data_IF_365167280249
#
_entry.id   IF_365167280249
#
_cell.length_a   1.000
_cell.length_b   1.000
_cell.length_c   1.000
_cell.angle_alpha   90.00
_cell.angle_beta   90.00
_cell.angle_gamma   90.00
#
_symmetry.space_group_name_H-M   'P 1'
#
loop_
_entity.id
_entity.type
_entity.pdbx_description
1 polymer ?
#
# COMPACT_ATOMS: atom_id res chain seq x y z
N UNK A 1 63.62 16.83 2.93
CA UNK A 1 62.72 15.47 3.20
C UNK A 1 61.32 15.52 3.79
N UNK A 2 60.42 16.13 2.77
CA UNK A 2 59.18 16.42 3.42
C UNK A 2 57.82 15.64 2.97
N UNK A 3 57.33 14.59 3.82
CA UNK A 3 56.71 13.76 3.70
C UNK A 3 55.63 13.50 2.42
N UNK A 4 55.49 13.25 1.40
CA UNK A 4 54.03 13.24 0.39
C UNK A 4 53.15 12.72 1.08
N UNK A 5 52.28 13.42 1.57
CA UNK A 5 50.93 12.58 2.03
C UNK A 5 49.97 12.20 0.97
N UNK A 6 50.20 10.59 0.62
CA UNK A 6 49.72 10.00 -0.14
C UNK A 6 47.51 10.24 0.35
N UNK A 7 47.13 11.08 -0.80
CA UNK A 7 45.49 11.27 -0.69
C UNK A 7 45.19 10.11 -1.84
N UNK A 8 44.57 9.35 -0.22
CA UNK A 8 43.94 8.18 -1.01
C UNK A 8 42.29 8.71 -1.21
N UNK A 9 42.05 8.74 -1.96
CA UNK A 9 40.85 9.52 -3.04
C UNK A 9 40.29 8.08 -2.81
N UNK A 10 40.25 7.26 -1.91
CA UNK A 10 39.12 6.10 -2.15
C UNK A 10 37.55 6.74 -2.90
N UNK A 11 37.28 6.26 -3.79
CA UNK A 11 35.88 6.22 -4.43
C UNK A 11 35.30 5.54 -3.97
N UNK A 12 34.66 6.05 -2.61
CA UNK A 12 33.26 5.36 -1.66
C UNK A 12 32.17 5.36 -2.75
N UNK A 13 31.62 3.99 -2.97
CA UNK A 13 30.47 3.88 -3.37
C UNK A 13 29.39 5.11 -3.01
N UNK A 14 28.37 5.85 -3.57
CA UNK A 14 27.19 6.60 -3.10
C UNK A 14 26.31 6.05 -2.62
N UNK A 15 26.10 4.39 -2.64
CA UNK A 15 25.04 3.62 -2.38
C UNK A 15 25.50 2.50 -1.35
N UNK A 16 25.87 3.06 -0.68
CA UNK A 16 26.15 1.91 0.92
C UNK A 16 25.19 2.00 2.19
N UNK A 17 24.75 3.47 2.30
CA UNK A 17 24.29 4.17 3.78
C UNK A 17 22.90 4.81 2.88
N UNK A 18 22.20 4.38 3.88
CA UNK A 18 20.34 4.90 3.76
C UNK A 18 20.11 6.20 4.65
N UNK A 19 20.22 7.31 4.54
CA UNK A 19 19.42 7.78 5.79
C UNK A 19 17.94 7.48 6.26
N UNK A 20 17.69 7.18 7.84
CA UNK A 20 16.73 7.70 7.70
C UNK A 20 15.34 8.75 7.78
N UNK A 21 14.35 8.63 6.91
CA UNK A 21 13.53 10.22 6.88
C UNK A 21 13.25 10.64 8.38
N UNK A 22 13.11 9.61 9.44
CA UNK A 22 12.99 10.18 10.45
C UNK A 22 13.57 10.43 11.51
N UNK A 23 14.63 9.32 12.34
CA UNK A 23 15.47 9.99 13.09
C UNK A 23 16.31 10.37 12.53
N UNK A 24 17.24 10.63 10.94
CA UNK A 24 18.50 10.98 10.47
C UNK A 24 19.87 10.00 10.46
N UNK A 25 19.55 8.84 11.16
CA UNK A 25 20.45 8.20 10.97
C UNK A 25 20.96 7.45 9.98
N UNK A 26 22.64 6.85 9.84
CA UNK A 26 22.98 6.17 8.75
C UNK A 26 22.39 4.92 8.92
N UNK A 27 21.96 4.11 7.77
CA UNK A 27 22.06 2.74 7.59
C UNK A 27 22.68 2.06 7.10
N UNK A 28 23.36 1.10 7.03
CA UNK A 28 24.26 0.28 5.89
C UNK A 28 23.18 -0.48 4.77
N UNK A 29 23.21 -0.19 3.77
CA UNK A 29 21.82 -0.82 2.61
C UNK A 29 21.67 -2.20 3.25
N UNK A 30 22.39 -3.24 3.21
CA UNK A 30 22.19 -4.38 3.11
C UNK A 30 21.25 -4.46 4.66
N UNK A 31 21.97 -4.21 5.62
CA UNK A 31 21.26 -4.40 6.50
C UNK A 31 19.85 -3.92 6.51
N UNK A 32 19.38 -2.45 6.13
CA UNK A 32 18.03 -2.13 5.84
C UNK A 32 17.25 -2.84 5.20
N UNK A 33 17.69 -3.35 4.10
CA UNK A 33 16.99 -4.60 2.69
C UNK A 33 17.01 -5.75 4.01
N UNK A 34 17.55 -6.61 4.81
CA UNK A 34 17.35 -7.63 5.67
C UNK A 34 16.23 -7.06 6.48
N UNK A 35 16.12 -6.22 7.36
CA UNK A 35 14.93 -5.27 8.49
C UNK A 35 13.68 -4.70 7.26
N UNK A 36 14.15 -5.46 6.03
CA UNK A 36 12.51 -5.41 5.51
C UNK A 36 12.36 -3.05 5.10
N UNK A 37 13.41 -2.49 5.07
CA UNK A 37 13.06 -1.14 5.16
C UNK A 37 12.51 -0.74 6.33
N UNK A 38 13.00 -1.17 7.48
CA UNK A 38 12.48 -0.80 8.90
C UNK A 38 13.93 -0.08 9.33
N UNK A 39 14.13 0.59 10.16
CA UNK A 39 15.01 1.59 10.72
C UNK A 39 15.24 0.99 12.10
N UNK A 40 16.07 0.22 12.08
CA UNK A 40 16.49 -0.91 13.38
C UNK A 40 16.50 0.38 14.89
N UNK A 41 17.08 1.26 14.35
CA UNK A 41 16.92 2.85 15.20
C UNK A 41 15.41 3.04 15.64
N UNK A 42 15.02 3.60 15.37
CA UNK A 42 13.28 3.93 15.63
C UNK A 42 11.85 3.60 14.79
N UNK A 43 12.38 2.34 14.35
CA UNK A 43 11.06 1.23 13.90
C UNK A 43 10.52 2.35 12.98
N UNK A 44 10.72 3.46 12.14
CA UNK A 44 10.26 3.30 11.04
C UNK A 44 10.56 3.25 9.75
N UNK A 45 8.95 2.50 9.09
CA UNK A 45 8.96 1.80 8.07
C UNK A 45 8.90 2.97 6.78
N UNK A 46 9.69 2.84 6.17
CA UNK A 46 9.71 3.16 4.60
C UNK A 46 8.97 2.73 3.97
N UNK A 47 8.61 3.46 3.22
CA UNK A 47 7.92 3.11 1.82
C UNK A 47 8.21 2.09 0.87
N UNK A 48 7.77 0.97 0.26
CA UNK A 48 8.39 0.48 -0.70
C UNK A 48 7.07 0.38 -1.66
N UNK A 49 7.85 -0.34 -2.88
CA UNK A 49 6.59 -0.86 -4.43
C UNK A 49 5.92 -1.72 -3.96
N UNK A 50 4.60 -1.67 -4.58
CA UNK A 50 3.93 -2.68 -4.87
C UNK A 50 4.77 -4.38 -5.27
N UNK A 51 5.40 -4.65 -6.06
CA UNK A 51 6.69 -5.40 -6.55
C UNK A 51 7.26 -6.08 -5.03
N UNK A 52 7.95 -5.34 -4.40
CA UNK A 52 8.94 -5.49 -3.41
C UNK A 52 8.00 -6.00 -2.58
N UNK A 53 6.77 -4.98 -2.14
CA UNK A 53 5.71 -5.42 -0.54
C UNK A 53 5.25 -6.74 -1.02
N UNK A 54 4.70 -7.59 -2.41
CA UNK A 54 4.76 -8.40 -2.84
C UNK A 54 5.27 -10.22 -2.37
N UNK A 55 6.68 -9.75 -2.76
CA UNK A 55 7.71 -10.15 -2.73
C UNK A 55 8.00 -10.91 -0.98
N UNK A 56 7.85 -9.81 -0.31
CA UNK A 56 8.15 -10.14 1.24
C UNK A 56 7.06 -10.76 2.19
N UNK A 57 5.83 -10.23 1.75
CA UNK A 57 4.31 -11.28 1.97
C UNK A 57 3.83 -12.67 1.19
N UNK A 58 4.40 -12.94 0.14
CA UNK A 58 4.03 -14.03 -0.38
C UNK A 58 5.13 -15.00 -0.43
N UNK A 59 4.63 -16.51 -1.04
CA UNK A 59 5.35 -17.46 -1.07
C UNK A 59 6.53 -17.24 -2.57
N UNK A 60 7.54 -17.65 -2.66
CA UNK A 60 8.08 -17.33 -3.39
C UNK A 60 8.04 -18.54 -4.62
N UNK A 61 7.68 -17.35 -5.80
CA UNK A 61 6.80 -18.31 -7.40
C UNK A 61 5.64 -18.60 -7.04
N UNK A 62 4.78 -18.42 -5.69
CA UNK A 62 3.00 -18.70 -5.96
C UNK A 62 2.06 -17.23 -6.96
N UNK A 63 2.71 -16.37 -6.97
CA UNK A 63 2.07 -15.30 -7.69
C UNK A 63 1.67 -15.53 -9.19
N UNK A 64 0.51 -14.95 -9.26
CA UNK A 64 0.01 -14.96 -10.70
C UNK A 64 -0.97 -14.42 -10.70
N UNK A 65 0.11 -13.17 -11.64
CA UNK A 65 -0.63 -11.70 -11.93
C UNK A 65 -2.22 -11.56 -12.23
N UNK A 66 -3.10 -10.86 -12.42
CA UNK A 66 -4.46 -11.16 -13.14
C UNK A 66 -4.55 -9.71 -13.61
N UNK A 67 -5.74 -9.65 -14.87
CA UNK A 67 -5.61 -8.46 -15.82
C UNK A 67 -4.36 -7.20 -15.61
N UNK A 68 -2.98 -7.83 -15.41
CA UNK A 68 -1.71 -7.29 -16.24
C UNK A 68 -1.71 -6.78 -17.31
N UNK A 69 -2.40 -6.19 -18.47
CA UNK A 69 -2.19 -5.68 -19.35
C UNK A 69 -3.40 -4.61 -19.66
N UNK A 70 -4.34 -4.69 -18.62
CA UNK A 70 -5.00 -3.78 -18.07
C UNK A 70 -4.65 -2.38 -17.85
N UNK A 71 -4.95 -0.97 -18.78
CA UNK A 71 -4.22 0.27 -18.93
C UNK A 71 -5.17 1.24 -18.34
N UNK A 72 -4.81 2.38 -17.90
CA UNK A 72 -5.52 3.50 -17.84
C UNK A 72 -5.92 4.20 -19.06
N UNK A 73 -7.25 4.25 -19.84
CA UNK A 73 -7.24 5.39 -21.05
C UNK A 73 -7.60 7.13 -20.51
N UNK A 74 -7.71 7.48 -21.17
CA UNK A 74 -7.96 9.41 -20.96
C UNK A 74 -9.22 9.60 -21.27
N UNK A 75 -10.15 9.34 -20.70
CA UNK A 75 -11.73 9.56 -21.10
C UNK A 75 -12.04 11.26 -21.24
N UNK A 76 -11.01 11.96 -20.74
CA UNK A 76 -11.44 13.51 -20.40
C UNK A 76 -10.66 14.59 -20.94
N UNK A 77 -9.87 14.01 -21.54
CA UNK A 77 -8.40 14.56 -22.57
C UNK A 77 -7.88 15.75 -21.50
N UNK A 78 -7.34 15.07 -20.35
CA UNK A 78 -6.83 15.96 -19.10
C UNK A 78 -5.37 16.63 -19.83
N UNK A 79 -5.11 17.34 -19.48
CA UNK A 79 -4.31 17.73 -20.23
C UNK A 79 -2.94 17.54 -19.25
N UNK A 80 -1.56 16.72 -19.99
CA UNK A 80 -0.25 16.19 -19.65
C UNK A 80 -0.60 14.78 -18.72
N UNK A 81 -1.83 14.34 -18.93
CA UNK A 81 -2.55 13.00 -17.75
C UNK A 81 -1.98 11.53 -18.60
N UNK A 82 -1.53 11.32 -19.84
CA UNK A 82 -1.21 10.43 -20.93
C UNK A 82 0.44 10.49 -20.18
N UNK A 83 1.19 11.92 -20.51
CA UNK A 83 2.78 12.08 -19.89
C UNK A 83 3.06 11.80 -18.71
N UNK A 84 1.82 11.80 -17.96
CA UNK A 84 1.88 11.12 -16.35
C UNK A 84 1.84 9.94 -15.77
N UNK A 85 0.80 9.17 -16.61
CA UNK A 85 1.00 7.70 -17.08
C UNK A 85 2.26 6.90 -16.95
N UNK A 86 2.95 7.34 -18.57
CA UNK A 86 3.98 6.65 -19.41
C UNK A 86 4.91 7.05 -18.10
N UNK A 87 5.04 8.13 -17.53
CA UNK A 87 6.30 8.37 -16.31
C UNK A 87 5.98 7.81 -15.43
N UNK A 88 5.30 7.09 -14.81
CA UNK A 88 4.61 6.87 -13.70
C UNK A 88 5.14 5.05 -13.94
N UNK A 89 4.19 4.68 -15.12
CA UNK A 89 4.76 3.18 -15.31
C UNK A 89 5.76 2.87 -15.79
N UNK A 90 6.76 3.70 -16.30
CA UNK A 90 8.30 3.53 -16.63
C UNK A 90 9.24 3.62 -14.86
N UNK A 91 8.57 4.22 -13.84
CA UNK A 91 8.95 4.38 -13.05
C UNK A 91 9.06 3.47 -11.53
N UNK A 92 7.72 2.68 -12.35
CA UNK A 92 7.09 1.55 -11.10
C UNK A 92 7.29 0.63 -11.90
N UNK A 93 6.86 -0.18 -13.35
CA UNK A 93 7.08 -1.22 -13.86
C UNK A 93 5.34 -1.64 -13.79
N UNK A 94 4.65 -0.43 -13.01
CA UNK A 94 3.02 -1.18 -13.09
C UNK A 94 2.16 -0.74 -14.42
N UNK A 95 1.28 -0.94 -14.84
CA UNK A 95 0.35 -0.13 -15.82
C UNK A 95 -0.86 0.63 -14.84
N UNK A 96 -0.77 0.53 -13.91
CA UNK A 96 -1.29 1.26 -12.80
C UNK A 96 -1.16 1.15 -11.16
N UNK A 97 -1.91 2.04 -10.50
CA UNK A 97 -1.47 2.03 -9.25
C UNK A 97 -1.92 0.81 -7.99
N UNK A 98 -2.43 -0.51 -9.01
CA UNK A 98 -2.63 -1.46 -8.34
C UNK A 98 -1.95 -2.66 -9.19
N UNK A 99 -1.63 -3.58 -8.32
CA UNK A 99 -1.10 -5.11 -8.50
C UNK A 99 -2.13 -6.09 -7.56
N UNK A 100 -2.36 -6.67 -8.81
CA UNK A 100 -3.45 -7.85 -8.16
C UNK A 100 -3.20 -9.06 -8.82
N UNK A 101 -3.57 -10.17 -8.02
CA UNK A 101 -3.33 -11.48 -8.37
C UNK A 101 -3.65 -12.50 -7.42
N UNK A 102 -3.67 -13.92 -7.40
CA UNK A 102 -3.61 -14.73 -6.61
C UNK A 102 -2.40 -15.17 -6.25
N UNK A 103 -1.86 -15.14 -5.03
CA UNK A 103 -0.84 -16.08 -4.51
C UNK A 103 -0.73 -16.91 -3.17
N UNK A 104 -0.10 -17.39 -2.52
CA UNK A 104 0.46 -18.53 -1.39
C UNK A 104 0.53 -17.59 -0.27
N UNK A 105 0.13 -17.69 1.07
CA UNK A 105 0.96 -16.89 2.05
C UNK A 105 0.73 -18.16 2.96
N UNK A 106 2.32 -18.56 3.48
CA UNK A 106 2.38 -19.52 4.17
C UNK A 106 1.65 -20.95 3.67
N UNK A 107 1.24 -21.17 2.41
CA UNK A 107 0.55 -22.32 1.50
C UNK A 107 -0.62 -21.95 1.83
N UNK A 108 -1.63 -20.90 2.44
CA UNK A 108 -2.38 -20.61 2.01
C UNK A 108 -3.04 -19.56 0.97
N UNK A 109 -3.99 -20.32 0.14
CA UNK A 109 -4.49 -19.40 -0.98
C UNK A 109 -5.22 -18.54 -1.31
N UNK A 110 -4.87 -16.75 -1.54
CA UNK A 110 -5.26 -15.69 -1.49
C UNK A 110 -5.34 -15.19 -2.68
N UNK A 111 -6.50 -14.32 -2.67
CA UNK A 111 -6.71 -13.23 -3.75
C UNK A 111 -5.84 -12.02 -2.90
N UNK A 112 -4.66 -11.52 -3.79
CA UNK A 112 -4.03 -10.24 -3.06
C UNK A 112 -4.42 -9.29 -4.33
N UNK A 113 -4.38 -7.93 -3.57
CA UNK A 113 -4.08 -6.31 -4.36
C UNK A 113 -3.27 -6.10 -3.35
N UNK A 114 -2.67 -5.12 -4.06
CA UNK A 114 -1.82 -4.38 -4.01
C UNK A 114 -1.20 -2.87 -4.35
N UNK A 115 -1.95 -1.48 -3.67
CA UNK A 115 -1.35 -0.27 -4.13
C UNK A 115 -0.38 0.05 -3.82
N UNK A 116 0.02 1.22 -4.84
CA UNK A 116 1.68 1.69 -5.12
C UNK A 116 1.33 3.34 -4.81
N UNK A 117 1.74 3.75 -3.74
CA UNK A 117 1.89 5.07 -3.43
C UNK A 117 2.78 5.92 -5.07
N UNK A 118 3.63 4.99 -5.53
CA UNK A 118 4.89 5.41 -6.46
C UNK A 118 4.23 5.65 -7.63
N UNK A 119 2.91 5.31 -8.10
CA UNK A 119 2.17 5.53 -9.43
C UNK A 119 1.00 6.57 -9.13
N UNK A 120 1.45 7.79 -9.72
CA UNK A 120 0.57 8.78 -9.41
C UNK A 120 0.06 8.97 -7.52
N UNK A 121 0.76 8.70 -7.15
CA UNK A 121 0.19 9.11 -5.11
C UNK A 121 -0.92 7.59 -4.74
N UNK A 122 -1.11 7.13 -5.76
CA UNK A 122 -1.72 5.81 -5.48
C UNK A 122 -3.18 6.03 -5.56
N UNK A 123 -3.29 7.04 -6.54
CA UNK A 123 -4.98 8.15 -6.53
C UNK A 123 -5.61 6.60 -7.14
N UNK A 124 -6.79 6.44 -6.76
CA UNK A 124 -7.59 5.22 -7.35
C UNK A 124 -8.36 5.95 -8.48
N UNK A 125 -7.96 5.52 -10.02
CA UNK A 125 -8.81 5.62 -10.88
C UNK A 125 -9.14 4.68 -11.85
N UNK A 126 -10.27 4.68 -12.88
CA UNK A 126 -11.04 3.28 -13.24
C UNK A 126 -10.03 1.99 -13.25
N UNK A 127 -8.83 2.26 -14.00
CA UNK A 127 -8.20 0.90 -13.77
C UNK A 127 -7.90 0.35 -12.39
N UNK A 128 -7.72 1.49 -11.04
CA UNK A 128 -7.45 0.66 -9.93
C UNK A 128 -8.67 0.22 -9.40
N UNK A 129 -10.13 0.95 -9.55
CA UNK A 129 -11.01 0.63 -8.94
C UNK A 129 -11.38 -1.04 -9.89
N UNK A 130 -11.30 -1.27 -11.11
CA UNK A 130 -11.85 -2.13 -12.23
C UNK A 130 -11.02 -3.61 -11.48
N UNK A 131 -9.23 -2.98 -11.60
CA UNK A 131 -8.63 -4.33 -10.91
C UNK A 131 -8.61 -4.95 -9.38
N UNK A 132 -9.52 -3.82 -8.67
CA UNK A 132 -9.77 -4.33 -7.21
C UNK A 132 -11.24 -4.91 -7.03
N UNK A 133 -12.00 -4.62 -8.13
CA UNK A 133 -13.45 -5.42 -8.00
C UNK A 133 -13.09 -6.77 -8.90
N UNK A 134 -12.43 -7.04 -9.80
CA UNK A 134 -12.02 -8.07 -10.57
C UNK A 134 -11.51 -8.97 -9.09
N UNK A 135 -10.38 -8.31 -8.50
CA UNK A 135 -9.71 -9.58 -7.69
C UNK A 135 -10.74 -9.95 -7.03
N UNK A 136 -11.76 -8.97 -6.13
CA UNK A 136 -13.00 -9.47 -5.40
C UNK A 136 -13.75 -10.44 -5.78
N UNK A 137 -14.29 -10.08 -6.95
CA UNK A 137 -15.17 -11.16 -8.20
C UNK A 137 -14.58 -12.38 -8.06
N UNK A 138 -13.46 -12.67 -8.48
CA UNK A 138 -13.07 -14.16 -9.43
C UNK A 138 -12.39 -14.54 -7.69
N UNK A 139 -12.27 -13.89 -6.57
CA UNK A 139 -12.00 -14.35 -5.41
C UNK A 139 -13.18 -14.70 -4.51
N UNK A 140 -14.35 -14.48 -4.99
CA UNK A 140 -16.12 -15.04 -4.60
C UNK A 140 -16.33 -16.63 -5.67
N UNK A 141 -15.60 -16.41 -6.67
CA UNK A 141 -15.61 -17.47 -7.88
C UNK A 141 -14.91 -18.65 -7.27
N UNK A 142 -13.86 -18.27 -7.34
CA UNK A 142 -12.83 -19.05 -6.39
C UNK A 142 -12.99 -19.67 -5.33
N UNK A 143 -13.94 -19.36 -4.10
CA UNK A 143 -13.82 -19.15 -2.72
C UNK A 143 -12.74 -18.96 -2.15
N UNK A 144 -11.63 -18.33 -2.31
CA UNK A 144 -10.73 -17.28 -2.19
C UNK A 144 -10.82 -16.28 -0.93
N UNK A 145 -10.03 -16.32 0.36
CA UNK A 145 -9.88 -15.44 1.40
C UNK A 145 -9.39 -13.92 0.98
N UNK A 146 -9.47 -12.84 0.69
CA UNK A 146 -8.73 -11.49 -0.03
C UNK A 146 -8.10 -10.84 0.85
N UNK A 147 -6.87 -10.75 0.79
CA UNK A 147 -5.95 -9.73 1.51
C UNK A 147 -5.16 -8.35 0.31
N UNK A 148 -5.97 -7.29 1.25
CA UNK A 148 -5.60 -6.15 0.25
C UNK A 148 -4.47 -5.38 1.12
N UNK A 149 -3.51 -4.69 1.06
CA UNK A 149 -2.44 -3.88 0.67
C UNK A 149 -2.39 -2.44 0.50
N UNK A 150 -3.35 -1.61 1.24
CA UNK A 150 -3.52 -0.02 0.67
C UNK A 150 -2.29 0.35 1.28
N UNK A 151 -1.28 0.83 0.61
CA UNK A 151 -0.59 1.70 0.12
C UNK A 151 0.03 2.77 -0.47
N UNK A 152 -1.64 3.20 -0.73
CA UNK A 152 -2.03 4.71 -1.37
C UNK A 152 -2.16 6.08 -0.72
N UNK A 153 -1.58 6.56 -1.44
CA UNK A 153 -1.94 8.05 -0.56
C UNK A 153 -3.47 8.89 -0.67
N UNK A 154 -3.96 7.61 -1.27
CA UNK A 154 -5.59 7.64 -0.70
C UNK A 154 -6.50 9.05 -1.34
N UNK A 155 -6.55 9.27 -2.78
CA UNK A 155 -7.28 10.24 -3.35
C UNK A 155 -8.15 9.51 -4.61
N UNK A 156 -8.85 9.88 -4.75
CA UNK A 156 -9.71 10.50 -6.65
C UNK A 156 -8.58 10.45 -7.22
N UNK A 157 -8.72 10.09 -8.59
CA UNK A 157 -7.48 10.32 -9.20
C UNK A 157 -8.24 11.69 -10.42
N UNK A 158 -7.52 12.91 -9.91
CA UNK A 158 -9.02 13.82 -10.11
C UNK A 158 -8.82 13.94 -12.22
N UNK A 159 -7.94 13.36 -12.43
CA UNK A 159 -7.50 13.65 -14.21
C UNK A 159 -9.01 12.39 -14.92
N UNK A 160 -8.95 11.92 -14.11
CA UNK A 160 -10.08 10.88 -14.71
C UNK A 160 -11.77 11.20 -13.98
N UNK A 161 -11.97 12.18 -13.11
CA UNK A 161 -12.58 12.75 -12.27
C UNK A 161 -13.41 12.17 -11.98
N UNK A 162 -15.08 12.53 -12.49
CA UNK A 162 -16.09 11.43 -11.56
C UNK A 162 -15.93 10.18 -11.74
N UNK A 163 -15.30 9.27 -12.79
CA UNK A 163 -15.29 7.58 -12.59
C UNK A 163 -14.27 7.45 -11.76
N UNK A 164 -13.35 8.69 -11.11
CA UNK A 164 -12.49 8.19 -9.80
C UNK A 164 -13.69 8.58 -8.50
N UNK A 165 -14.39 8.90 -8.76
CA UNK A 165 -15.13 9.31 -7.43
C UNK A 165 -16.06 7.75 -7.32
N UNK A 166 -16.61 6.99 -8.40
CA UNK A 166 -17.29 6.10 -8.51
C UNK A 166 -16.70 4.71 -8.37
N UNK A 167 -15.31 4.74 -8.57
CA UNK A 167 -14.85 3.68 -7.90
C UNK A 167 -14.78 3.27 -6.31
N UNK A 168 -14.78 4.17 -5.93
CA UNK A 168 -15.16 4.09 -4.01
C UNK A 168 -16.84 2.89 -4.14
N UNK A 169 -17.62 3.36 -4.80
CA UNK A 169 -19.29 3.14 -5.14
C UNK A 169 -19.15 1.30 -5.62
N UNK A 170 -18.04 1.36 -6.47
CA UNK A 170 -17.68 -0.39 -6.96
C UNK A 170 -17.21 -0.87 -6.20
N UNK A 171 -16.00 -0.21 -5.61
CA UNK A 171 -15.07 -1.38 -5.00
C UNK A 171 -15.97 -1.27 -3.40
N UNK A 172 -16.62 -0.86 -2.92
CA UNK A 172 -17.15 -1.05 -1.75
C UNK A 172 -18.75 -2.28 -1.79
N UNK A 173 -19.45 -1.58 -3.10
CA UNK A 173 -19.98 -2.82 -3.91
C UNK A 173 -19.49 -3.99 -3.82
N UNK A 174 -18.36 -4.55 -4.22
CA UNK A 174 -17.76 -6.07 -4.46
C UNK A 174 -17.51 -6.72 -3.08
N UNK A 175 -16.77 -5.65 -1.70
CA UNK A 175 -16.95 -5.97 -0.52
C UNK A 175 -17.74 -6.48 -0.02
N UNK A 176 -19.37 -5.46 -0.59
CA UNK A 176 -20.70 -6.43 -0.10
C UNK A 176 -21.15 -7.66 -0.49
N UNK A 177 -20.37 -7.97 -1.48
CA UNK A 177 -20.71 -9.16 -2.31
C UNK A 177 -19.96 -10.21 -1.68
N UNK A 178 -18.74 -9.85 -1.45
CA UNK A 178 -17.87 -10.65 -0.64
C UNK A 178 -18.11 -11.11 0.74
N UNK A 179 -18.72 -10.30 1.55
CA UNK A 179 -19.02 -10.25 2.78
C UNK A 179 -20.60 -11.21 2.51
N UNK A 180 -21.55 -11.16 1.96
CA UNK A 180 -22.32 -11.93 1.50
C UNK A 180 -22.34 -13.50 1.59
N UNK A 181 -20.77 -13.79 0.47
CA UNK A 181 -20.66 -14.80 0.17
C UNK A 181 -19.73 -15.48 1.61
N UNK A 182 -19.76 -14.97 2.96
CA UNK A 182 -19.04 -15.06 3.89
C UNK A 182 -17.34 -15.57 3.70
N UNK A 183 -16.75 -14.86 2.84
CA UNK A 183 -15.39 -15.13 2.61
C UNK A 183 -14.68 -14.11 3.24
N UNK A 184 -13.58 -14.51 3.63
CA UNK A 184 -12.56 -13.60 4.68
C UNK A 184 -12.01 -12.35 4.01
N UNK A 185 -12.08 -11.14 4.48
CA UNK A 185 -11.08 -10.04 4.05
C UNK A 185 -10.01 -9.11 5.18
N UNK A 186 -8.88 -9.18 5.03
CA UNK A 186 -8.32 -8.43 5.64
C UNK A 186 -7.68 -7.23 4.43
N UNK A 187 -7.70 -6.28 5.11
CA UNK A 187 -7.03 -5.11 4.72
C UNK A 187 -5.51 -5.05 5.89
N UNK A 188 -4.86 -4.35 5.02
CA UNK A 188 -2.81 -4.23 5.96
C UNK A 188 -3.32 -2.20 5.37
N UNK A 189 -3.05 -1.39 6.06
CA UNK A 189 -3.01 -0.14 5.82
C UNK A 189 -1.19 0.58 6.04
N UNK A 190 -0.57 -0.01 5.09
CA UNK A 190 0.67 0.88 5.03
C UNK A 190 1.04 2.31 5.06
N UNK A 191 -0.31 3.24 4.01
CA UNK A 191 -0.71 4.42 4.24
C UNK A 191 -1.79 4.49 3.95
N UNK A 192 -2.97 5.58 3.93
CA UNK A 192 -4.63 4.98 3.35
C UNK A 192 -5.01 6.04 3.45
N UNK A 193 -5.34 6.91 2.21
CA UNK A 193 -6.26 7.83 2.94
C UNK A 193 -7.34 8.41 1.78
N UNK A 194 -8.32 9.54 2.41
CA UNK A 194 -9.32 9.73 1.34
C UNK A 194 -10.41 8.99 0.81
N UNK A 195 -10.40 8.76 -0.46
CA UNK A 195 -11.16 8.05 -1.35
C UNK A 195 -11.24 6.42 -1.38
N UNK A 196 -9.82 6.13 -1.08
CA UNK A 196 -9.24 4.48 -0.43
C UNK A 196 -9.87 4.54 0.90
N UNK A 197 -9.21 5.00 1.86
CA UNK A 197 -9.80 4.67 2.91
C UNK A 197 -11.10 4.42 3.62
N UNK A 198 -12.03 5.75 2.60
CA UNK A 198 -13.38 5.83 2.90
C UNK A 198 -14.54 4.78 1.54
N UNK A 199 -13.76 3.95 1.22
CA UNK A 199 -13.98 2.60 0.52
C UNK A 199 -13.38 1.26 1.26
N UNK A 200 -13.06 0.60 0.24
CA UNK A 200 -12.48 -0.58 0.08
C UNK A 200 -11.55 -0.51 1.56
N UNK A 201 -10.32 0.02 1.88
CA UNK A 201 -9.71 0.01 2.94
C UNK A 201 -9.95 -0.24 3.89
N UNK A 202 -11.38 0.33 4.48
CA UNK A 202 -12.02 0.58 5.45
C UNK A 202 -13.51 -0.94 5.73
N UNK A 203 -13.36 -1.34 4.51
CA UNK A 203 -14.36 -2.46 4.61
C UNK A 203 -14.02 -3.55 5.15
N UNK A 204 -12.50 -4.27 5.28
CA UNK A 204 -12.79 -5.51 5.57
C UNK A 204 -13.03 -5.84 7.29
N UNK A 205 -13.01 -7.57 7.00
CA UNK A 205 -13.34 -7.88 8.50
C UNK A 205 -11.77 -8.11 9.84
N UNK A 206 -11.02 -7.76 9.25
CA UNK A 206 -9.62 -6.88 9.92
C UNK A 206 -9.38 -6.68 9.14
N UNK A 207 -8.73 -5.32 9.76
CA UNK A 207 -7.97 -3.73 9.43
C UNK A 207 -6.63 -3.84 10.04
N UNK A 208 -5.66 -4.43 9.75
CA UNK A 208 -4.77 -4.11 9.44
C UNK A 208 -3.53 -3.08 9.34
N UNK A 209 -2.75 -2.06 10.51
CA UNK A 209 -1.84 -1.25 9.55
C UNK A 209 -0.84 -1.50 10.08
N UNK A 210 0.58 -0.65 9.77
CA UNK A 210 1.92 -0.90 10.46
C UNK A 210 2.03 0.48 10.82
N UNK A 211 3.10 0.21 12.03
CA UNK A 211 3.32 1.39 13.11
C UNK A 211 3.70 2.53 12.43
N UNK A 212 3.37 3.42 12.82
CA UNK A 212 2.95 5.03 11.96
C UNK A 212 2.57 4.83 10.76
N UNK A 213 2.06 4.00 10.06
CA UNK A 213 1.09 4.35 8.77
C UNK A 213 0.18 5.47 8.89
N UNK A 214 -0.12 6.58 7.77
CA UNK A 214 -0.95 7.39 7.69
C UNK A 214 -2.01 7.39 7.63
N UNK A 215 -3.07 7.16 8.08
CA UNK A 215 -4.73 6.38 7.81
C UNK A 215 -5.42 7.96 8.38
N UNK A 216 -6.74 7.80 7.48
CA UNK A 216 -7.51 9.03 7.60
C UNK A 216 -8.39 9.46 6.67
N UNK A 217 -9.30 10.16 6.50
CA UNK A 217 -10.02 10.82 5.19
C UNK A 217 -9.54 12.14 4.69
N UNK A 218 -9.44 12.85 5.69
CA UNK A 218 -8.81 14.13 5.29
C UNK A 218 -7.48 14.65 5.65
N UNK A 219 -6.36 15.41 4.79
CA UNK A 219 -5.31 15.96 5.27
C UNK A 219 -5.45 17.00 6.02
N UNK A 220 -4.79 16.90 7.27
CA UNK A 220 -4.71 18.12 8.25
C UNK A 220 -4.59 19.47 7.72
N UNK A 221 -4.28 20.07 6.78
CA UNK A 221 -4.16 21.55 5.85
C UNK A 221 -5.43 21.74 5.73
N UNK A 222 -6.43 20.92 5.32
CA UNK A 222 -7.67 21.00 5.15
C UNK A 222 -8.49 20.74 6.30
N UNK A 223 -8.39 20.09 7.36
CA UNK A 223 -8.99 20.31 8.22
C UNK A 223 -8.63 21.67 9.04
N UNK A 224 -7.46 22.09 9.26
CA UNK A 224 -6.81 23.34 9.77
C UNK A 224 -7.40 24.58 9.24
N UNK A 225 -7.07 24.61 7.73
CA UNK A 225 -8.22 25.52 6.91
C UNK A 225 -9.51 25.69 7.29
N UNK A 226 -10.26 24.91 7.72
CA UNK A 226 -11.66 24.53 8.26
C UNK A 226 -12.36 25.14 8.98
N UNK A 227 -11.54 24.63 10.25
CA UNK A 227 -11.95 24.33 11.63
C UNK A 227 -11.10 25.56 12.48
N UNK A 228 -10.22 25.76 11.71
CA UNK A 228 -9.30 27.66 12.80
C UNK A 228 -8.38 26.75 13.86
N UNK A 229 -8.02 25.22 13.89
CA UNK A 229 -7.65 24.78 14.83
C UNK A 229 -6.25 24.15 14.64
N UNK A 230 -5.35 23.83 15.24
CA UNK A 230 -4.18 22.91 14.48
C UNK A 230 -4.35 21.52 15.08
N UNK A 231 -3.91 20.84 14.42
CA UNK A 231 -4.29 19.67 14.27
C UNK A 231 -3.27 18.92 15.13
N UNK A 232 -3.47 17.81 16.12
CA UNK A 232 -2.37 16.66 16.53
C UNK A 232 -1.74 16.05 15.56
N UNK A 233 0.05 16.08 15.66
CA UNK A 233 0.83 15.40 14.33
C UNK A 233 0.15 13.72 14.52
N UNK A 234 -0.06 13.18 15.75
CA UNK A 234 -0.50 11.90 16.23
C UNK A 234 -1.48 11.58 15.48
N UNK A 235 -2.86 12.57 14.86
CA UNK A 235 -4.42 12.36 14.90
C UNK A 235 -4.63 11.66 13.52
N UNK A 236 -3.35 11.18 12.99
CA UNK A 236 -3.59 10.40 11.35
C UNK A 236 -2.99 9.09 11.24
N UNK A 237 -1.86 8.84 12.54
CA UNK A 237 -1.14 7.56 12.74
C UNK A 237 -2.10 6.26 12.43
N UNK A 238 -1.47 5.48 12.85
CA UNK A 238 -2.08 3.76 12.80
C UNK A 238 -2.37 3.87 14.08
N UNK A 239 -1.44 4.54 15.54
CA UNK A 239 -1.74 4.32 16.80
C UNK A 239 -2.95 5.18 16.99
N UNK A 240 -3.10 6.33 16.67
CA UNK A 240 -4.23 6.88 17.04
C UNK A 240 -5.44 6.45 16.66
N UNK A 241 -5.57 6.02 15.25
CA UNK A 241 -6.77 5.20 14.75
C UNK A 241 -6.95 4.14 14.85
N UNK A 242 -5.63 3.25 15.55
CA UNK A 242 -6.00 1.88 16.99
C UNK A 242 -6.85 2.60 18.05
N UNK A 243 -6.49 3.54 18.95
CA UNK A 243 -6.56 4.25 19.93
C UNK A 243 -8.02 4.47 19.79
N UNK A 244 -9.05 4.97 18.48
CA UNK A 244 -10.38 5.01 18.18
C UNK A 244 -11.07 3.77 17.55
N UNK A 245 -10.74 2.63 17.66
CA UNK A 245 -11.72 1.62 17.40
C UNK A 245 -11.73 1.39 15.23
N UNK A 246 -10.95 2.31 14.66
CA UNK A 246 -10.40 2.40 13.36
C UNK A 246 -9.91 0.89 12.73
N UNK A 247 -8.55 0.56 13.64
CA UNK A 247 -7.62 -0.42 13.36
C UNK A 247 -8.05 -1.52 13.76
N UNK A 248 -7.92 -2.83 13.55
CA UNK A 248 -7.72 -4.14 14.77
C UNK A 248 -6.40 -4.33 15.41
N UNK A 249 -5.43 -4.21 14.58
CA UNK A 249 -4.31 -4.37 15.27
C UNK A 249 -3.04 -3.61 14.32
N UNK A 250 -2.30 -2.99 14.74
CA UNK A 250 -0.43 -2.49 14.51
C UNK A 250 0.30 -3.49 14.31
N UNK A 251 0.60 -4.14 13.55
CA UNK A 251 1.68 -4.99 13.31
C UNK A 251 2.99 -5.09 12.45
N UNK A 252 3.88 -4.55 12.91
CA UNK A 252 5.21 -4.06 12.33
C UNK A 252 5.33 -5.03 11.33
N UNK A 253 6.21 -4.51 10.10
CA UNK A 253 6.32 -5.60 8.98
C UNK A 253 6.66 -6.82 8.66
N UNK A 254 7.78 -7.19 9.64
CA UNK A 254 8.62 -8.19 9.74
C UNK A 254 7.19 -9.27 10.18
N UNK A 255 6.30 -9.04 10.53
CA UNK A 255 5.23 -9.87 11.44
C UNK A 255 4.17 -9.94 10.77
N UNK A 256 4.22 -9.37 9.31
CA UNK A 256 2.82 -9.22 8.79
C UNK A 256 2.48 -10.72 8.21
N UNK A 257 3.35 -10.85 7.35
CA UNK A 257 2.92 -12.18 6.88
C UNK A 257 2.50 -13.48 7.57
N UNK A 258 3.30 -13.62 8.65
CA UNK A 258 2.75 -14.69 9.25
C UNK A 258 1.56 -14.18 10.71
N UNK A 259 1.11 -12.75 10.63
CA UNK A 259 0.00 -12.57 11.34
C UNK A 259 -1.30 -12.65 10.79
N UNK A 260 -1.04 -12.44 8.95
CA UNK A 260 -1.93 -12.78 8.16
C UNK A 260 -2.35 -14.21 7.75
N UNK A 261 -1.48 -14.85 8.09
CA UNK A 261 -1.43 -16.64 8.02
C UNK A 261 -2.42 -16.94 8.96
N UNK A 262 -2.33 -16.41 10.25
CA UNK A 262 -2.77 -16.78 11.57
C UNK A 262 -3.86 -16.19 11.66
N UNK A 263 -4.57 -15.28 10.93
CA UNK A 263 -5.70 -14.59 11.05
C UNK A 263 -6.87 -15.59 10.09
N UNK A 264 -6.49 -15.90 8.18
CA UNK A 264 -6.80 -16.68 7.68
C UNK A 264 -6.93 -17.86 7.89
N UNK A 265 -6.35 -18.73 8.82
CA UNK A 265 -6.15 -19.90 9.63
C UNK A 265 -7.27 -20.18 10.47
N UNK A 266 -7.68 -19.04 11.05
CA UNK A 266 -8.37 -18.62 12.36
C UNK A 266 -9.96 -18.78 11.74
N UNK A 267 -10.22 -17.71 10.98
CA UNK A 267 -11.15 -17.25 9.99
C UNK A 267 -11.48 -18.63 9.04
N UNK A 268 -10.78 -19.31 8.88
CA UNK A 268 -11.14 -20.76 8.17
C UNK A 268 -11.52 -21.78 9.10
N UNK A 269 -11.39 -21.96 10.03
CA UNK A 269 -11.94 -23.02 10.80
C UNK A 269 -13.88 -22.47 11.16
N UNK A 270 -14.22 -23.44 10.45
CA UNK A 270 -15.54 -23.73 11.35
C UNK A 270 -15.70 -24.30 12.43
#
# INVERSE_FOLDING_TARGET
>A
MTAETVQVRDELPDDLWVKCERCGVLIYRKEFERELKVCPQCGYHKRIGAWERLEITVDAGSFEEWDAELTPADPLNFPQYREKLLRSQRATGLKDAALTGQATIEGIPVAIGITDFSFMGGSMGSVLGEKITRLIERAIERRLPVFIISGSGGGARMQEGLLSLMQMAKTSAACGKLHKAKLPYIALLTDSMAGVQASFGALADVILAEPGAMVGFTGPRVIELSLKIKVPKEHRTAEFQFEHGMIDLIVPRKQVRYTVAKLLRWMSRK
#
